data_IF_980191690414
#
_entry.id   IF_980191690414
#
_cell.length_a   1.000
_cell.length_b   1.000
_cell.length_c   1.000
_cell.angle_alpha   90.00
_cell.angle_beta   90.00
_cell.angle_gamma   90.00
#
_symmetry.space_group_name_H-M   'P 1'
#
loop_
_entity.id
_entity.type
_entity.pdbx_description
1 polymer ?
#
# COMPACT_ATOMS: atom_id res chain seq x y z
N UNK A 1 29.63 7.56 -16.34
CA UNK A 1 28.60 6.49 -16.25
C UNK A 1 27.98 6.75 -14.97
N UNK A 2 28.26 6.19 -13.54
CA UNK A 2 27.16 6.74 -12.97
C UNK A 2 26.89 8.33 -12.13
N UNK A 3 28.38 8.99 -12.26
CA UNK A 3 27.77 10.16 -12.08
C UNK A 3 27.08 11.19 -13.28
N UNK A 4 26.91 10.69 -14.42
CA UNK A 4 26.56 11.44 -15.52
C UNK A 4 25.02 10.82 -15.56
N UNK A 5 24.50 9.91 -15.03
CA UNK A 5 23.05 9.22 -14.52
C UNK A 5 22.67 10.24 -13.85
N UNK A 6 23.69 10.49 -12.69
CA UNK A 6 23.13 11.03 -11.94
C UNK A 6 22.92 12.74 -11.85
N UNK A 7 23.64 13.03 -12.99
CA UNK A 7 23.58 14.49 -13.12
C UNK A 7 22.14 14.85 -14.44
N UNK A 8 22.11 13.64 -15.17
CA UNK A 8 20.92 13.60 -15.75
C UNK A 8 19.58 13.89 -15.29
N UNK A 9 19.52 12.65 -14.07
CA UNK A 9 18.54 13.08 -12.87
C UNK A 9 18.24 14.13 -12.62
N UNK A 10 19.50 14.65 -12.21
CA UNK A 10 19.54 15.98 -11.28
C UNK A 10 18.87 17.13 -12.47
N UNK A 11 19.01 17.16 -13.50
CA UNK A 11 19.06 18.01 -14.93
C UNK A 11 17.37 17.84 -14.98
N UNK A 12 16.21 16.61 -15.40
CA UNK A 12 15.30 16.24 -16.06
C UNK A 12 14.43 16.02 -14.42
N UNK A 13 15.14 15.74 -13.44
CA UNK A 13 14.04 14.96 -12.24
C UNK A 13 14.48 15.61 -10.72
N UNK A 14 14.80 16.87 -10.59
CA UNK A 14 15.34 17.07 -9.38
C UNK A 14 14.59 16.79 -8.55
N UNK A 15 13.07 16.62 -8.37
CA UNK A 15 12.44 16.37 -7.39
C UNK A 15 12.82 15.08 -6.90
N UNK A 16 12.86 13.85 -8.07
CA UNK A 16 12.70 12.82 -7.94
C UNK A 16 14.60 12.29 -7.40
N UNK A 17 15.29 12.90 -7.42
CA UNK A 17 16.72 13.19 -6.98
C UNK A 17 16.66 13.02 -5.59
N UNK A 18 16.12 14.80 -5.37
CA UNK A 18 16.15 15.13 -4.19
C UNK A 18 15.22 13.80 -2.78
N UNK A 19 14.41 13.28 -3.77
CA UNK A 19 13.40 12.48 -2.27
C UNK A 19 14.56 11.09 -2.64
N UNK A 20 14.66 10.65 -3.54
CA UNK A 20 15.80 9.27 -3.24
C UNK A 20 17.17 9.24 -3.47
N UNK A 21 17.94 10.22 -3.72
CA UNK A 21 19.52 10.63 -2.68
C UNK A 21 19.61 11.25 -1.98
N UNK A 22 19.02 12.70 -1.96
CA UNK A 22 19.62 13.77 -0.97
C UNK A 22 18.84 13.32 0.04
N UNK A 23 17.28 13.22 0.10
CA UNK A 23 16.94 13.07 1.60
C UNK A 23 17.63 11.90 2.24
N UNK A 24 18.54 10.53 1.52
CA UNK A 24 19.09 9.30 2.17
C UNK A 24 19.74 9.79 2.76
N UNK A 25 21.10 10.84 1.41
CA UNK A 25 22.50 11.11 2.31
C UNK A 25 22.36 11.76 3.49
N UNK A 26 21.31 12.89 3.42
CA UNK A 26 21.08 13.47 4.87
C UNK A 26 21.14 12.79 5.94
N UNK A 27 19.98 11.57 5.63
CA UNK A 27 20.27 10.76 6.90
C UNK A 27 20.77 9.87 6.95
N UNK A 28 21.65 9.56 6.22
CA UNK A 28 23.23 8.36 6.29
C UNK A 28 23.73 9.62 7.35
N UNK A 29 23.92 11.00 6.72
CA UNK A 29 25.05 11.75 7.47
C UNK A 29 24.33 11.89 9.16
N UNK A 30 23.47 12.03 9.01
CA UNK A 30 22.92 12.28 10.64
C UNK A 30 23.31 11.01 11.47
N UNK A 31 22.93 10.07 10.88
CA UNK A 31 23.10 8.83 11.78
C UNK A 31 24.76 8.33 11.76
N UNK A 32 25.68 9.27 10.95
CA UNK A 32 27.12 8.77 11.16
C UNK A 32 27.45 9.75 12.56
N UNK A 33 27.26 11.11 12.18
CA UNK A 33 27.19 12.11 13.21
C UNK A 33 27.07 11.87 14.57
N UNK A 34 25.48 11.74 14.58
CA UNK A 34 25.26 11.16 16.02
C UNK A 34 25.65 10.21 17.07
N UNK A 35 26.81 9.48 16.50
CA UNK A 35 27.76 8.65 17.01
C UNK A 35 28.52 9.21 17.14
N UNK A 36 29.46 8.90 18.59
CA UNK A 36 31.10 9.49 18.70
C UNK A 36 31.73 7.84 18.34
N UNK A 37 32.84 8.63 16.88
CA UNK A 37 33.58 7.66 16.59
C UNK A 37 35.29 8.17 16.62
N UNK A 38 36.27 7.42 17.15
CA UNK A 38 37.49 8.18 17.30
C UNK A 38 38.16 7.73 15.88
N UNK A 39 37.73 6.79 15.07
CA UNK A 39 37.98 6.71 13.45
C UNK A 39 36.92 6.15 13.19
N UNK A 40 36.47 5.99 11.55
CA UNK A 40 35.37 4.99 11.42
C UNK A 40 36.12 5.12 9.69
N UNK A 41 35.24 3.71 9.39
CA UNK A 41 35.62 3.55 8.23
C UNK A 41 34.25 3.34 7.72
N UNK A 42 33.86 3.82 6.16
CA UNK A 42 32.13 3.53 5.66
C UNK A 42 32.07 3.24 4.73
N UNK A 43 31.45 2.12 4.11
CA UNK A 43 30.99 1.43 2.97
C UNK A 43 29.17 1.42 1.72
N UNK A 44 29.66 2.89 0.95
CA UNK A 44 28.93 3.54 0.29
C UNK A 44 29.01 3.69 -0.97
N UNK A 45 27.56 3.23 -1.42
CA UNK A 45 27.17 3.47 -3.11
C UNK A 45 28.23 4.60 -3.45
N UNK A 46 28.71 4.36 -4.64
CA UNK A 46 28.74 5.35 -5.70
C UNK A 46 28.14 6.70 -5.83
N UNK A 47 26.97 6.57 -6.08
CA UNK A 47 25.93 7.40 -6.28
C UNK A 47 25.88 8.54 -4.85
N UNK A 48 26.05 8.24 -3.99
CA UNK A 48 25.85 8.76 -2.48
C UNK A 48 27.65 9.24 -2.20
N UNK A 49 28.32 9.21 -2.48
CA UNK A 49 29.48 9.67 -2.11
C UNK A 49 29.48 11.41 -2.10
N UNK A 50 29.43 12.04 -2.77
CA UNK A 50 29.76 13.35 -3.29
C UNK A 50 28.45 13.73 -1.94
N UNK A 51 27.37 13.21 -1.97
CA UNK A 51 26.59 14.65 -1.13
C UNK A 51 26.61 13.91 0.28
N UNK A 52 27.38 12.59 0.40
CA UNK A 52 27.40 12.30 1.88
C UNK A 52 28.16 13.28 2.26
N UNK A 53 29.63 13.28 1.74
CA UNK A 53 31.03 13.95 2.02
C UNK A 53 30.70 15.53 2.17
N UNK A 54 29.78 15.46 1.30
CA UNK A 54 29.86 17.32 1.90
C UNK A 54 28.72 17.51 3.29
N UNK A 55 27.40 16.50 3.14
CA UNK A 55 27.05 16.82 4.57
C UNK A 55 27.90 16.47 5.80
N UNK A 56 28.67 15.44 5.44
CA UNK A 56 29.61 15.20 7.03
C UNK A 56 30.31 16.74 7.00
N UNK A 57 31.05 17.17 5.88
CA UNK A 57 31.83 18.23 6.00
C UNK A 57 31.44 19.53 6.94
N UNK A 58 29.97 19.56 6.49
CA UNK A 58 28.87 21.10 6.75
C UNK A 58 28.76 20.70 8.54
N UNK A 59 28.73 19.49 8.67
CA UNK A 59 28.62 19.46 10.35
C UNK A 59 27.31 19.68 10.82
N UNK A 60 26.24 19.66 10.38
CA UNK A 60 24.47 20.25 10.65
C UNK A 60 23.99 18.98 10.99
N UNK A 61 23.25 18.85 12.11
CA UNK A 61 22.41 17.87 12.25
C UNK A 61 21.17 18.37 12.66
N UNK A 62 20.91 19.85 11.54
CA UNK A 62 19.51 19.96 11.64
C UNK A 62 18.39 18.93 11.63
N UNK A 63 17.97 18.09 11.80
CA UNK A 63 16.78 17.24 12.42
C UNK A 63 15.60 18.07 12.19
N UNK A 64 15.18 18.36 10.91
CA UNK A 64 13.91 18.34 10.71
C UNK A 64 13.30 17.53 10.95
N UNK A 65 12.72 17.28 11.89
CA UNK A 65 11.46 15.92 12.19
C UNK A 65 11.07 15.09 11.24
N UNK A 66 11.64 14.67 9.87
CA UNK A 66 10.43 14.60 8.92
C UNK A 66 9.93 12.92 9.12
N UNK A 67 10.18 12.66 11.01
CA UNK A 67 9.19 11.56 11.26
C UNK A 67 8.70 12.11 12.73
N UNK A 68 7.75 12.69 12.45
CA UNK A 68 6.34 12.91 12.92
C UNK A 68 5.10 13.09 12.12
N UNK A 69 4.78 12.18 11.42
CA UNK A 69 3.06 12.49 10.64
C UNK A 69 3.04 12.04 12.12
N UNK A 70 2.13 13.19 12.83
CA UNK A 70 1.29 13.14 13.96
C UNK A 70 -0.38 12.97 13.25
N UNK A 71 -0.49 11.30 12.90
CA UNK A 71 -1.69 11.22 12.06
C UNK A 71 -2.87 11.30 12.91
N UNK A 72 -3.36 12.25 12.75
CA UNK A 72 -4.65 13.09 13.43
C UNK A 72 -5.12 11.72 14.27
N UNK A 73 -5.49 12.04 15.57
CA UNK A 73 -5.95 10.97 16.53
C UNK A 73 -7.26 10.62 16.05
N UNK A 74 -8.19 11.24 15.38
CA UNK A 74 -9.47 10.51 14.79
C UNK A 74 -8.99 9.81 13.84
N UNK A 75 -8.20 9.75 12.91
CA UNK A 75 -8.27 8.68 11.43
C UNK A 75 -7.45 7.81 12.55
N UNK A 76 -6.53 7.70 13.82
CA UNK A 76 -5.93 6.28 13.92
C UNK A 76 -7.63 5.33 14.82
N UNK A 77 -8.26 6.41 15.36
CA UNK A 77 -9.71 6.13 16.20
C UNK A 77 -10.69 4.98 14.78
N UNK A 78 -10.79 5.52 13.63
CA UNK A 78 -11.13 5.30 12.42
C UNK A 78 -10.86 4.09 12.23
N UNK A 79 -9.67 3.68 11.85
CA UNK A 79 -8.62 2.85 10.89
C UNK A 79 -8.75 1.63 11.83
N UNK A 80 -8.74 1.68 13.51
CA UNK A 80 -9.07 0.60 14.64
C UNK A 80 -10.42 0.27 15.01
N UNK A 81 -11.06 1.40 15.33
CA UNK A 81 -12.66 1.19 15.49
C UNK A 81 -13.55 0.96 14.24
N UNK A 82 -13.28 0.71 13.06
CA UNK A 82 -14.09 0.35 12.28
C UNK A 82 -13.95 -1.41 11.80
N UNK A 83 -12.72 -1.98 12.36
CA UNK A 83 -12.18 -3.07 12.23
C UNK A 83 -13.31 -3.85 13.37
N UNK A 84 -13.24 -3.30 14.86
CA UNK A 84 -13.44 -3.76 15.48
C UNK A 84 -14.51 -3.87 16.10
N UNK A 85 -15.68 -2.33 15.22
CA UNK A 85 -16.72 -2.61 15.40
C UNK A 85 -17.71 -3.88 14.53
N UNK A 86 -16.95 -4.34 13.60
CA UNK A 86 -17.51 -5.47 12.35
C UNK A 86 -17.41 -6.87 13.25
N UNK A 87 -15.79 -6.76 13.99
CA UNK A 87 -15.99 -7.84 14.78
C UNK A 87 -16.84 -7.77 15.82
N UNK A 88 -17.24 -7.26 16.90
CA UNK A 88 -18.34 -7.19 17.49
C UNK A 88 -19.33 -7.43 17.25
N UNK A 89 -19.84 -6.97 15.93
CA UNK A 89 -21.17 -7.47 15.40
C UNK A 89 -21.37 -8.56 14.83
N UNK A 90 -20.28 -9.20 14.69
CA UNK A 90 -20.25 -10.76 14.01
C UNK A 90 -20.08 -11.45 15.55
N UNK A 91 -19.50 -10.93 16.48
CA UNK A 91 -19.62 -11.32 17.35
C UNK A 91 -20.98 -11.58 18.24
N UNK A 92 -21.52 -10.79 18.44
CA UNK A 92 -22.89 -10.55 19.11
C UNK A 92 -24.13 -11.09 18.56
N UNK A 93 -24.10 -11.33 17.09
CA UNK A 93 -24.86 -12.02 15.92
C UNK A 93 -24.52 -13.73 16.68
N UNK A 94 -22.94 -14.20 16.88
CA UNK A 94 -23.31 -15.45 17.38
C UNK A 94 -23.82 -16.09 18.97
N UNK A 95 -23.41 -15.11 20.20
CA UNK A 95 -23.25 -15.23 21.09
C UNK A 95 -24.80 -14.23 21.76
N UNK A 96 -25.09 -13.03 21.73
CA UNK A 96 -26.47 -12.44 21.72
C UNK A 96 -27.57 -12.77 20.85
N UNK A 97 -27.44 -13.68 19.73
CA UNK A 97 -28.91 -14.35 18.93
C UNK A 97 -28.93 -15.15 18.84
N UNK A 98 -28.00 -15.95 18.07
CA UNK A 98 -28.24 -17.25 17.47
C UNK A 98 -26.90 -17.57 16.69
N UNK A 99 -26.49 -19.09 16.30
CA UNK A 99 -25.72 -19.71 15.54
C UNK A 99 -26.14 -19.35 14.23
N UNK A 100 -27.16 -19.71 13.78
CA UNK A 100 -27.90 -19.60 12.39
C UNK A 100 -27.56 -18.21 11.91
N UNK A 101 -27.76 -17.38 12.62
CA UNK A 101 -27.75 -15.25 12.39
C UNK A 101 -26.43 -15.36 12.13
N UNK A 102 -25.30 -16.03 13.50
CA UNK A 102 -24.14 -15.46 13.50
C UNK A 102 -23.40 -16.20 11.61
N UNK A 103 -23.38 -17.11 11.78
CA UNK A 103 -23.41 -18.00 10.27
C UNK A 103 -23.48 -17.06 9.05
N UNK A 104 -24.79 -16.41 9.60
CA UNK A 104 -25.73 -16.06 7.94
C UNK A 104 -24.98 -14.83 8.04
N UNK A 105 -24.26 -13.34 8.83
CA UNK A 105 -24.32 -12.53 8.72
C UNK A 105 -22.54 -12.61 8.16
N UNK A 106 -22.20 -13.76 8.87
CA UNK A 106 -20.34 -14.49 8.76
C UNK A 106 -20.30 -14.70 7.18
N UNK A 107 -21.13 -15.33 6.66
CA UNK A 107 -21.48 -15.91 4.96
C UNK A 107 -21.12 -14.87 4.07
N UNK A 108 -22.75 -13.56 4.67
CA UNK A 108 -22.29 -12.11 3.93
C UNK A 108 -21.44 -11.73 3.48
N UNK A 109 -20.58 -11.91 5.04
CA UNK A 109 -19.71 -10.90 4.98
C UNK A 109 -18.22 -11.54 4.26
N UNK A 110 -17.91 -12.49 4.14
CA UNK A 110 -17.20 -13.35 3.57
C UNK A 110 -17.54 -13.11 1.91
N UNK A 111 -18.89 -13.47 1.15
CA UNK A 111 -19.02 -13.35 0.12
C UNK A 111 -19.19 -12.16 -0.84
N UNK A 112 -19.94 -10.85 0.16
CA UNK A 112 -19.73 -10.26 -0.41
C UNK A 112 -18.43 -9.48 -0.53
N UNK A 113 -17.63 -9.35 0.45
CA UNK A 113 -16.18 -8.46 0.32
C UNK A 113 -15.36 -9.47 -1.16
N UNK A 114 -15.45 -10.86 -0.59
CA UNK A 114 -14.51 -11.94 -1.57
C UNK A 114 -14.97 -11.40 -3.28
N UNK A 115 -16.33 -11.27 -3.56
CA UNK A 115 -16.77 -11.44 -4.37
C UNK A 115 -16.47 -10.14 -5.19
N UNK A 116 -16.76 -9.03 -4.68
CA UNK A 116 -16.69 -7.55 -4.85
C UNK A 116 -15.00 -7.02 -5.25
N UNK A 117 -14.16 -7.92 -4.59
CA UNK A 117 -12.72 -7.65 -4.87
C UNK A 117 -12.12 -8.49 -6.03
N UNK A 118 -12.65 -9.77 -6.27
CA UNK A 118 -12.90 -10.15 -7.18
C UNK A 118 -13.51 -10.17 -8.64
N UNK A 119 -14.57 -9.03 -8.80
CA UNK A 119 -15.19 -8.18 -9.86
C UNK A 119 -13.90 -7.01 -10.07
N UNK A 120 -13.59 -6.17 -8.88
CA UNK A 120 -12.75 -5.14 -9.21
C UNK A 120 -11.65 -5.88 -10.07
N UNK A 121 -10.57 -7.48 -9.33
CA UNK A 121 -9.74 -7.66 -10.59
C UNK A 121 -9.96 -8.43 -11.50
N UNK A 122 -11.24 -9.10 -11.90
CA UNK A 122 -11.75 -9.21 -13.14
C UNK A 122 -11.74 -7.65 -13.93
N UNK A 123 -12.23 -7.33 -13.73
CA UNK A 123 -12.48 -5.85 -14.37
C UNK A 123 -10.77 -4.98 -14.88
N UNK A 124 -10.16 -5.21 -13.79
CA UNK A 124 -8.41 -5.25 -13.88
C UNK A 124 -8.18 -5.92 -15.38
N UNK A 125 -8.96 -6.21 -15.69
CA UNK A 125 -8.35 -7.64 -16.68
C UNK A 125 -6.90 -8.70 -15.91
N UNK A 126 -6.72 -8.31 -14.73
CA UNK A 126 -5.50 -9.41 -14.15
C UNK A 126 -6.26 -10.73 -14.66
N UNK A 127 -4.99 -11.43 -14.07
CA UNK A 127 -4.91 -13.22 -13.97
C UNK A 127 -6.11 -13.68 -12.87
N UNK A 128 -6.19 -14.75 -13.68
CA UNK A 128 -7.16 -15.57 -12.65
C UNK A 128 -6.71 -16.07 -11.15
N UNK A 129 -5.35 -16.37 -11.20
CA UNK A 129 -5.25 -16.69 -9.61
C UNK A 129 -5.41 -15.16 -9.32
N UNK A 130 -5.21 -14.13 -9.66
CA UNK A 130 -4.92 -12.90 -8.74
C UNK A 130 -6.60 -12.42 -8.58
N UNK A 131 -7.93 -12.90 -9.28
CA UNK A 131 -9.10 -13.13 -9.13
C UNK A 131 -9.33 -14.04 -7.90
N UNK A 132 -8.79 -15.17 -7.56
CA UNK A 132 -8.84 -16.15 -6.66
C UNK A 132 -8.21 -15.50 -5.23
N UNK A 133 -7.08 -15.21 -5.23
CA UNK A 133 -6.17 -14.50 -4.42
C UNK A 133 -6.98 -13.10 -3.40
N UNK A 134 -7.56 -12.48 -4.66
CA UNK A 134 -8.48 -11.28 -4.06
C UNK A 134 -10.03 -11.29 -3.28
N UNK A 135 -10.88 -12.65 -3.71
CA UNK A 135 -11.59 -13.29 -3.51
C UNK A 135 -11.28 -13.78 -2.24
N UNK A 136 -10.43 -14.51 -1.89
CA UNK A 136 -10.08 -14.66 -0.39
C UNK A 136 -8.68 -14.17 0.89
N UNK A 137 -8.47 -13.20 0.16
CA UNK A 137 -7.92 -12.03 1.08
C UNK A 137 -8.61 -11.19 1.59
N UNK A 138 -9.46 -10.62 0.84
CA UNK A 138 -10.64 -9.60 1.22
C UNK A 138 -11.35 -9.40 2.17
N UNK A 139 -11.81 -10.57 2.47
CA UNK A 139 -12.66 -10.72 3.67
C UNK A 139 -11.80 -10.32 5.17
N UNK A 140 -10.54 -11.02 5.11
CA UNK A 140 -9.50 -10.49 6.05
C UNK A 140 -9.00 -9.48 6.15
N UNK A 141 -8.43 -9.26 4.72
CA UNK A 141 -7.92 -7.50 4.68
C UNK A 141 -8.58 -6.35 5.14
N UNK A 142 -10.05 -6.54 4.78
CA UNK A 142 -11.33 -5.32 5.43
C UNK A 142 -11.47 -5.64 7.19
N UNK A 143 -10.52 -6.44 7.55
CA UNK A 143 -10.63 -6.59 9.08
C UNK A 143 -9.24 -6.04 9.49
N UNK A 144 -7.87 -5.74 8.85
CA UNK A 144 -6.67 -5.53 8.74
C UNK A 144 -6.24 -4.22 8.65
N UNK A 145 -6.44 -3.16 9.46
CA UNK A 145 -5.86 -1.70 9.31
C UNK A 145 -4.69 -1.59 8.32
N UNK A 146 -3.69 -2.14 8.43
CA UNK A 146 -2.32 -2.15 7.99
C UNK A 146 -2.39 -2.77 6.33
N UNK A 147 -3.22 -3.81 6.10
CA UNK A 147 -3.34 -4.35 4.71
C UNK A 147 -4.55 -4.44 4.13
N UNK A 148 -4.38 -3.62 3.06
CA UNK A 148 -5.72 -3.79 1.88
C UNK A 148 -5.59 -4.53 0.84
N UNK A 149 -6.58 -5.49 0.65
CA UNK A 149 -7.11 -6.22 -0.71
C UNK A 149 -6.54 -6.31 -1.74
N UNK A 150 -6.31 -5.08 -2.58
CA UNK A 150 -5.47 -4.39 -3.13
C UNK A 150 -4.37 -4.35 -3.22
N UNK A 151 -3.60 -3.93 -1.99
CA UNK A 151 -2.30 -4.12 -1.82
C UNK A 151 -1.77 -5.79 -2.23
N UNK A 152 -2.51 -6.94 -1.51
CA UNK A 152 -2.33 -8.47 -1.91
C UNK A 152 -2.95 -8.49 -3.00
N UNK A 153 -3.69 -8.02 -3.48
CA UNK A 153 -3.87 -8.50 -5.35
C UNK A 153 -3.32 -7.77 -6.12
N UNK A 154 -2.62 -6.64 -6.02
CA UNK A 154 -1.41 -6.10 -6.66
C UNK A 154 -0.26 -6.85 -6.60
N UNK A 155 0.47 -7.13 -5.26
CA UNK A 155 1.16 -7.76 -5.51
C UNK A 155 1.42 -9.31 -5.77
N UNK A 156 0.29 -9.84 -5.68
CA UNK A 156 0.26 -11.36 -6.20
C UNK A 156 0.16 -11.00 -7.89
N UNK A 157 -0.58 -10.43 -8.46
CA UNK A 157 -0.49 -10.04 -9.90
C UNK A 157 0.61 -10.21 -10.46
N UNK A 158 1.72 -9.08 -9.68
CA UNK A 158 3.08 -8.66 -10.05
C UNK A 158 3.95 -9.63 -9.64
N UNK A 159 3.74 -10.93 -8.82
CA UNK A 159 4.52 -11.58 -8.60
C UNK A 159 4.20 -12.82 -9.63
N UNK A 160 3.18 -13.06 -10.19
CA UNK A 160 2.08 -14.37 -10.94
C UNK A 160 2.74 -13.92 -12.62
N UNK A 161 2.82 -12.44 -12.69
CA UNK A 161 2.46 -12.11 -14.16
C UNK A 161 4.02 -10.89 -13.86
N UNK A 162 5.15 -10.98 -13.17
CA UNK A 162 5.90 -9.87 -13.29
C UNK A 162 6.00 -9.39 -14.80
N UNK A 163 5.75 -7.66 -14.89
CA UNK A 163 5.94 -6.68 -15.97
C UNK A 163 7.11 -6.97 -16.60
N UNK A 164 7.46 -6.88 -18.19
CA UNK A 164 8.82 -6.92 -18.93
C UNK A 164 9.38 -5.30 -18.43
N UNK A 165 10.63 -5.25 -18.85
CA UNK A 165 11.88 -3.67 -19.01
C UNK A 165 10.60 -2.66 -19.85
N UNK A 166 10.17 -3.28 -20.78
CA UNK A 166 9.28 -2.09 -21.79
C UNK A 166 8.36 -1.63 -21.62
N UNK A 167 7.68 -3.01 -20.67
CA UNK A 167 6.23 -2.44 -20.36
C UNK A 167 6.62 -1.53 -18.87
N UNK A 168 7.50 -1.19 -18.46
CA UNK A 168 7.94 -0.07 -17.28
C UNK A 168 8.61 0.87 -17.92
N UNK A 169 9.17 0.86 -18.74
CA UNK A 169 9.55 2.17 -19.99
C UNK A 169 8.29 2.67 -20.41
N UNK A 170 7.22 1.87 -20.99
CA UNK A 170 6.11 2.26 -21.41
C UNK A 170 5.08 3.09 -20.46
N UNK A 171 5.05 2.95 -19.35
CA UNK A 171 3.90 3.01 -18.22
C UNK A 171 4.24 4.92 -17.96
N UNK A 172 5.77 4.93 -18.55
CA UNK A 172 5.49 6.88 -18.39
C UNK A 172 4.89 7.89 -19.37
N UNK A 173 4.66 7.05 -20.62
CA UNK A 173 4.32 7.65 -21.63
C UNK A 173 2.31 7.45 -21.79
N UNK A 174 2.27 6.80 -21.05
CA UNK A 174 0.80 6.94 -20.50
C UNK A 174 -0.06 7.40 -20.82
N UNK A 175 -0.92 8.72 -21.32
CA UNK A 175 -1.98 9.58 -21.48
C UNK A 175 -2.43 9.42 -20.95
N UNK A 176 -3.46 8.07 -21.04
CA UNK A 176 -5.30 7.64 -20.67
C UNK A 176 -5.26 6.71 -20.11
N UNK A 177 -6.09 7.09 -18.95
CA UNK A 177 -6.95 5.97 -17.84
C UNK A 177 -6.99 4.39 -18.88
N UNK A 178 -7.52 4.85 -20.32
CA UNK A 178 -7.68 3.16 -20.68
C UNK A 178 -6.39 2.45 -21.16
N UNK A 179 -5.64 3.25 -21.59
CA UNK A 179 -4.22 2.53 -21.88
C UNK A 179 -4.02 1.68 -20.79
N UNK A 180 -3.76 1.95 -19.61
CA UNK A 180 -3.25 1.13 -18.37
C UNK A 180 -3.90 -0.16 -18.87
N UNK A 181 -4.72 -0.73 -19.44
CA UNK A 181 -5.27 -1.93 -19.22
C UNK A 181 -4.25 -2.48 -20.34
N UNK A 182 -3.86 -1.67 -21.09
CA UNK A 182 -2.69 -2.39 -22.27
C UNK A 182 -1.42 -2.92 -21.68
N UNK A 183 -0.86 -2.34 -20.72
CA UNK A 183 0.87 -2.36 -20.21
C UNK A 183 0.22 -3.82 -19.00
N UNK A 184 1.17 -4.50 -18.66
CA UNK A 184 1.21 -5.12 -17.23
C UNK A 184 1.32 -4.23 -16.18
N UNK A 185 2.77 -3.25 -15.65
CA UNK A 185 2.51 -2.29 -15.11
C UNK A 185 0.99 -1.49 -14.34
N UNK A 186 0.18 -0.78 -15.91
CA UNK A 186 -1.00 -0.41 -15.51
C UNK A 186 -2.25 -1.21 -14.92
N UNK A 187 -2.03 -3.01 -15.37
CA UNK A 187 -3.18 -3.84 -15.10
C UNK A 187 -2.57 -4.25 -13.25
N UNK A 188 -0.97 -3.98 -12.94
CA UNK A 188 -1.15 -4.23 -11.79
C UNK A 188 -1.74 -2.66 -10.87
N UNK A 189 -1.38 -1.62 -11.46
CA UNK A 189 -2.30 -0.71 -10.58
C UNK A 189 -3.52 -0.25 -10.82
N UNK A 190 -4.25 -0.93 -12.05
CA UNK A 190 -5.45 -1.48 -12.07
C UNK A 190 -6.50 -2.46 -10.94
N UNK A 191 -5.38 -3.31 -10.44
CA UNK A 191 -5.90 -4.13 -9.59
C UNK A 191 -5.90 -3.61 -8.14
N UNK A 192 -5.11 -3.21 -8.08
CA UNK A 192 -4.72 -2.63 -6.83
C UNK A 192 -5.82 -1.70 -6.62
N UNK A 193 -6.49 -0.46 -7.47
CA UNK A 193 -7.21 0.54 -7.01
C UNK A 193 -8.86 -0.33 -6.96
N UNK A 194 -8.99 -1.31 -7.93
CA UNK A 194 -10.10 -1.60 -8.24
C UNK A 194 -10.75 -2.78 -7.81
N UNK A 195 -9.70 -3.35 -7.05
CA UNK A 195 -9.90 -4.84 -6.13
C UNK A 195 -10.01 -3.53 -4.24
N UNK A 196 -9.08 -2.52 -4.00
CA UNK A 196 -9.59 -1.48 -2.70
C UNK A 196 -10.88 -0.96 -2.71
N UNK A 197 -11.19 -0.14 -4.25
CA UNK A 197 -12.63 0.39 -3.96
C UNK A 197 -13.91 -0.87 -3.88
N UNK A 198 -13.68 -2.22 -4.58
CA UNK A 198 -14.60 -3.56 -4.55
C UNK A 198 -14.87 -3.56 -2.94
N UNK A 199 -13.43 -3.89 -2.39
CA UNK A 199 -13.58 -4.57 -0.71
C UNK A 199 -14.01 -3.57 -0.10
N UNK A 200 -13.68 -2.01 -0.60
CA UNK A 200 -14.03 -0.98 0.61
C UNK A 200 -15.89 -0.64 0.29
N UNK A 201 -16.35 -1.07 -0.81
CA UNK A 201 -18.01 -0.65 -0.98
C UNK A 201 -18.48 -2.31 -0.21
N UNK A 202 -18.00 -3.39 -0.65
CA UNK A 202 -18.45 -3.98 0.41
C UNK A 202 -18.23 -4.61 2.00
N UNK A 203 -17.14 -3.63 2.38
CA UNK A 203 -17.48 -3.86 3.74
C UNK A 203 -18.14 -2.82 4.05
N UNK A 204 -18.06 -1.60 3.54
CA UNK A 204 -19.60 -0.38 4.21
C UNK A 204 -21.08 -1.40 3.62
N UNK A 205 -21.24 -1.75 2.55
CA UNK A 205 -22.42 -2.62 2.33
C UNK A 205 -22.70 -3.94 3.28
N UNK A 206 -21.63 -4.38 3.69
CA UNK A 206 -21.76 -5.86 4.40
C UNK A 206 -22.17 -5.20 5.50
N UNK A 207 -21.46 -4.44 6.07
CA UNK A 207 -21.81 -3.57 7.59
C UNK A 207 -23.09 -3.17 7.81
N UNK A 208 -23.58 -2.46 6.95
CA UNK A 208 -25.11 -1.89 6.87
C UNK A 208 -26.10 -3.27 7.00
N UNK A 209 -25.67 -4.15 5.87
CA UNK A 209 -26.63 -5.61 5.93
C UNK A 209 -26.48 -6.24 7.18
N UNK A 210 -25.41 -6.33 7.82
CA UNK A 210 -25.06 -6.81 9.41
C UNK A 210 -26.09 -6.27 10.35
N UNK A 211 -26.21 -5.08 10.11
CA UNK A 211 -26.76 -3.82 11.22
C UNK A 211 -28.14 -4.51 11.04
N UNK A 212 -28.79 -4.65 9.57
CA UNK A 212 -29.97 -4.43 9.52
C UNK A 212 -30.26 -6.13 10.11
N UNK A 213 -29.82 -7.07 9.75
CA UNK A 213 -30.04 -7.96 10.69
C UNK A 213 -30.13 -8.12 11.66
N UNK A 214 -29.12 -7.79 12.82
CA UNK A 214 -29.35 -7.69 13.83
C UNK A 214 -30.44 -6.80 14.53
N UNK A 215 -30.87 -6.02 14.11
CA UNK A 215 -31.65 -4.55 14.30
C UNK A 215 -33.43 -5.37 14.36
N UNK A 216 -33.19 -6.63 12.81
CA UNK A 216 -34.65 -7.11 12.51
C UNK A 216 -34.87 -8.49 13.31
N UNK A 217 -33.70 -8.71 14.61
CA UNK A 217 -34.41 -9.69 15.61
C UNK A 217 -34.59 -9.02 16.94
#
# INVERSE_FOLDING_TARGET
MLSQIVSELDEEFPELKKVLLDERNEYMADRLLERDFDHAVVFVGAAHVEGLTERLEEGQTEREELEKSSGIPWLKAIRFGFPIMIISMLGYAFFGIDLATGTKATSIWILANGFAAMLGAIVARSHVATWLVSFISAPLTSLYPALGAGMVAGYFEAKFYPPSVGELEDIVYIEDYSELWGNQVGRIILTFALVTVGSAIATFAGAGYIASIISGV
#
